data_IF_873951100736
#
_entry.id   IF_873951100736
#
_cell.length_a   1.000
_cell.length_b   1.000
_cell.length_c   1.000
_cell.angle_alpha   90.00
_cell.angle_beta   90.00
_cell.angle_gamma   90.00
#
_symmetry.space_group_name_H-M   'P 1'
#
loop_
_entity.id
_entity.type
_entity.pdbx_description
1 polymer ?
#
# COMPACT_ATOMS: atom_id res chain seq x y z
N UNK A 1 40.73 4.08 25.13
CA UNK A 1 39.30 3.96 24.35
C UNK A 1 39.53 2.32 23.80
N UNK A 2 38.48 2.28 24.21
CA UNK A 2 37.66 0.76 23.96
C UNK A 2 37.84 0.65 22.29
N UNK A 3 37.91 -0.74 21.98
CA UNK A 3 38.07 -1.07 20.98
C UNK A 3 36.31 -1.10 19.89
N UNK A 4 36.30 -0.45 18.74
CA UNK A 4 35.12 0.01 18.08
C UNK A 4 34.31 -1.03 18.26
N UNK A 5 32.99 -1.12 18.72
CA UNK A 5 32.40 -1.86 18.46
C UNK A 5 31.88 -2.52 16.82
N UNK A 6 31.74 -3.99 16.95
CA UNK A 6 31.85 -4.33 15.38
C UNK A 6 30.25 -4.52 15.20
N UNK A 7 30.07 -3.87 13.72
CA UNK A 7 28.95 -3.97 12.89
C UNK A 7 28.20 -4.97 12.87
N UNK A 8 27.43 -5.52 13.25
CA UNK A 8 26.93 -7.16 12.93
C UNK A 8 26.36 -7.08 11.51
N UNK A 9 25.66 -6.09 10.96
CA UNK A 9 25.38 -6.27 9.80
C UNK A 9 26.71 -6.41 8.84
N UNK A 10 28.04 -5.51 8.57
CA UNK A 10 28.90 -6.07 7.62
C UNK A 10 30.01 -6.17 8.37
N UNK A 11 30.12 -7.04 9.58
CA UNK A 11 31.18 -7.05 10.66
C UNK A 11 32.39 -6.67 10.60
N UNK A 12 32.74 -5.32 10.06
CA UNK A 12 33.56 -4.34 10.75
C UNK A 12 33.75 -3.30 11.77
N UNK A 13 34.74 -3.22 12.12
CA UNK A 13 34.78 -1.88 13.16
C UNK A 13 34.77 -0.83 12.80
N UNK A 14 33.89 -0.06 13.40
CA UNK A 14 33.43 1.74 12.97
C UNK A 14 32.85 1.98 14.14
N UNK A 15 33.18 3.54 14.30
CA UNK A 15 33.35 4.17 15.18
C UNK A 15 31.75 4.74 15.45
N UNK A 16 30.55 4.63 14.42
CA UNK A 16 29.27 4.81 14.58
C UNK A 16 28.43 3.63 14.82
N UNK A 17 29.16 2.63 15.34
CA UNK A 17 28.34 1.53 15.97
C UNK A 17 28.32 1.77 16.96
N UNK A 18 26.42 2.12 17.06
CA UNK A 18 25.73 1.55 18.40
C UNK A 18 24.48 0.37 18.35
N UNK A 19 24.61 0.07 19.78
CA UNK A 19 23.65 -0.71 19.65
C UNK A 19 22.07 -0.46 19.61
N UNK A 20 21.36 -1.24 18.23
CA UNK A 20 20.13 -0.66 18.20
C UNK A 20 19.22 -1.96 18.89
N UNK A 21 18.09 -1.54 19.37
CA UNK A 21 17.24 -2.66 20.06
C UNK A 21 17.04 -4.39 19.53
N UNK A 22 16.63 -5.14 20.13
CA UNK A 22 16.25 -6.78 19.37
C UNK A 22 15.65 -5.95 18.89
N UNK A 23 15.17 -6.56 17.10
CA UNK A 23 16.22 -7.88 16.36
C UNK A 23 17.79 -7.21 16.10
N UNK A 24 17.98 -6.01 15.88
CA UNK A 24 18.82 -5.22 15.17
C UNK A 24 20.37 -5.21 15.50
N UNK A 25 20.62 -5.60 17.06
CA UNK A 25 21.53 -5.76 17.69
C UNK A 25 23.03 -4.04 16.93
N UNK A 26 23.85 -4.59 17.83
CA UNK A 26 24.80 -3.24 17.20
C UNK A 26 25.13 -2.84 15.53
N UNK A 27 24.87 -2.11 15.06
CA UNK A 27 25.16 -1.62 13.79
C UNK A 27 25.88 -0.20 13.62
N UNK A 28 26.86 0.07 12.52
CA UNK A 28 27.54 0.74 12.24
C UNK A 28 26.09 1.98 11.28
N UNK A 29 26.05 3.21 11.04
CA UNK A 29 25.21 4.44 10.62
C UNK A 29 24.50 3.97 9.51
N UNK A 30 25.73 3.35 8.42
CA UNK A 30 25.43 3.15 6.93
C UNK A 30 24.70 2.27 7.21
N UNK A 31 24.89 0.79 7.81
CA UNK A 31 23.74 -0.26 8.24
C UNK A 31 22.59 -0.10 8.53
N UNK A 32 22.36 0.58 9.65
CA UNK A 32 21.15 0.83 10.00
C UNK A 32 20.48 1.52 8.91
N UNK A 33 20.70 2.87 8.59
CA UNK A 33 19.91 3.44 7.62
C UNK A 33 19.77 2.38 6.39
N UNK A 34 20.36 1.70 5.91
CA UNK A 34 19.99 0.31 5.16
C UNK A 34 18.73 -0.25 5.69
N UNK A 35 19.20 -0.23 6.80
CA UNK A 35 17.97 -1.66 7.54
C UNK A 35 16.26 -0.48 7.82
N UNK A 36 16.74 0.58 8.34
CA UNK A 36 14.96 1.60 8.37
C UNK A 36 14.58 1.42 7.18
N UNK A 37 15.33 1.58 5.74
CA UNK A 37 14.88 1.81 4.53
C UNK A 37 14.07 0.08 4.31
N UNK A 38 15.13 -0.93 4.53
CA UNK A 38 14.23 -2.21 4.19
C UNK A 38 13.33 -2.41 4.96
N UNK A 39 13.02 -1.92 6.19
CA UNK A 39 11.81 -1.95 6.81
C UNK A 39 10.63 -1.52 6.45
N UNK A 40 11.39 -0.17 6.43
CA UNK A 40 9.46 1.14 6.15
C UNK A 40 9.53 0.01 4.57
N UNK A 41 10.34 -0.23 3.58
CA UNK A 41 9.46 -0.50 2.48
C UNK A 41 8.76 -1.91 2.84
N UNK A 42 9.24 -2.92 3.57
CA UNK A 42 8.35 -3.83 3.49
C UNK A 42 7.06 -3.81 4.71
N UNK A 43 7.30 -2.86 5.29
CA UNK A 43 5.95 -2.31 6.12
C UNK A 43 4.70 -1.43 4.88
N UNK A 44 5.86 -0.89 4.24
CA UNK A 44 4.86 -0.59 2.89
C UNK A 44 4.00 -1.11 2.01
N UNK A 45 4.77 -2.11 1.63
CA UNK A 45 4.02 -3.32 1.14
C UNK A 45 3.15 -4.27 1.75
N UNK A 46 3.52 -4.82 2.77
CA UNK A 46 2.14 -5.29 3.74
C UNK A 46 1.21 -3.99 4.22
N UNK A 47 1.55 -2.96 3.91
CA UNK A 47 0.52 -2.22 3.92
C UNK A 47 -0.32 -1.62 2.88
N UNK A 48 -0.04 -2.02 1.92
CA UNK A 48 -0.43 -1.56 0.21
C UNK A 48 0.01 0.12 0.06
N UNK A 49 0.67 0.43 1.17
CA UNK A 49 1.41 1.86 0.60
C UNK A 49 2.61 2.13 -0.54
N UNK A 50 2.72 1.48 -1.63
CA UNK A 50 3.28 1.16 -2.67
C UNK A 50 3.29 2.30 -3.95
N UNK A 51 2.19 3.30 -3.59
CA UNK A 51 1.99 4.01 -4.80
C UNK A 51 3.19 4.75 -5.01
N UNK A 52 3.07 5.47 -6.57
CA UNK A 52 3.93 6.34 -6.92
C UNK A 52 3.71 7.99 -6.31
N UNK A 53 5.01 8.21 -5.93
CA UNK A 53 4.66 9.84 -5.62
C UNK A 53 4.37 10.72 -6.41
N UNK A 54 4.02 11.74 -6.43
CA UNK A 54 4.08 12.98 -7.23
C UNK A 54 5.23 13.02 -7.76
N UNK A 55 5.59 13.64 -9.08
CA UNK A 55 4.30 14.02 -10.22
C UNK A 55 3.32 12.83 -10.58
N UNK A 56 3.63 11.93 -10.46
CA UNK A 56 3.10 10.72 -10.95
C UNK A 56 1.39 10.79 -10.92
N UNK A 57 0.48 10.65 -11.79
CA UNK A 57 -1.37 10.27 -11.94
C UNK A 57 -1.22 8.67 -10.02
N UNK A 58 -2.27 9.57 -9.78
CA UNK A 58 -2.52 8.43 -8.69
C UNK A 58 -3.72 7.44 -9.32
N UNK A 59 -2.82 6.63 -10.48
CA UNK A 59 -4.12 5.60 -10.87
C UNK A 59 -3.72 4.07 -10.72
N UNK A 60 -4.48 3.49 -10.61
CA UNK A 60 -4.22 2.41 -10.02
C UNK A 60 -3.10 1.04 -10.92
N UNK A 61 -2.26 0.64 -10.96
CA UNK A 61 -1.40 0.01 -11.89
C UNK A 61 -2.18 -1.05 -12.67
N UNK A 62 -3.82 -1.65 -11.83
CA UNK A 62 -4.36 -2.48 -12.50
C UNK A 62 -5.29 -2.54 -13.12
N UNK A 63 -5.86 -1.50 -12.61
CA UNK A 63 -7.35 -0.50 -13.40
C UNK A 63 -7.60 0.16 -14.47
N UNK A 64 -6.19 0.77 -13.46
CA UNK A 64 -5.64 2.61 -14.36
C UNK A 64 -6.70 3.71 -14.18
N UNK A 65 -7.68 3.59 -13.13
CA UNK A 65 -8.67 4.44 -12.64
C UNK A 65 -7.77 5.26 -11.50
N UNK A 66 -8.27 6.52 -11.05
CA UNK A 66 -7.93 7.42 -10.58
C UNK A 66 -8.53 7.48 -9.02
N UNK A 67 -7.45 7.07 -7.88
CA UNK A 67 -7.33 7.04 -6.67
C UNK A 67 -7.20 8.12 -5.91
N UNK A 68 -7.55 7.77 -4.44
CA UNK A 68 -7.38 8.69 -3.85
C UNK A 68 -5.69 8.63 -2.80
N UNK A 69 -4.81 9.60 -3.47
CA UNK A 69 -3.62 9.00 -2.66
C UNK A 69 -3.17 10.26 -1.69
N UNK A 70 -2.67 9.09 -0.24
CA UNK A 70 -2.11 10.25 0.41
C UNK A 70 -0.23 9.72 0.53
N UNK A 71 0.45 10.61 1.24
CA UNK A 71 1.30 10.44 1.85
C UNK A 71 1.20 9.92 2.72
N UNK A 72 2.13 8.83 3.53
CA UNK A 72 2.47 8.18 4.68
C UNK A 72 3.55 8.92 5.78
N UNK A 73 3.04 8.40 7.11
CA UNK A 73 4.09 9.00 8.37
C UNK A 73 5.89 8.73 8.10
N UNK A 74 6.19 8.04 6.75
CA UNK A 74 7.18 6.86 6.66
C UNK A 74 7.42 7.36 5.08
N UNK A 75 7.09 8.10 4.77
CA UNK A 75 7.59 9.08 2.93
C UNK A 75 7.72 7.85 2.25
N UNK A 76 6.22 7.52 2.41
CA UNK A 76 5.51 6.35 1.20
C UNK A 76 4.52 6.96 0.82
N UNK A 77 3.42 6.45 0.08
CA UNK A 77 2.07 6.81 -0.17
C UNK A 77 1.29 5.21 -0.85
N UNK A 78 -0.15 5.88 -0.32
CA UNK A 78 -1.40 4.76 -0.82
C UNK A 78 -2.03 5.26 -1.27
N UNK A 79 -2.76 4.01 -2.45
CA UNK A 79 -3.87 4.59 -3.26
C UNK A 79 -4.82 3.94 -2.26
N UNK A 80 -6.02 4.51 -1.71
CA UNK A 80 -6.98 4.71 -0.80
C UNK A 80 -8.24 4.56 -1.87
N UNK A 81 -9.25 3.47 -1.73
CA UNK A 81 -10.60 3.49 -2.09
C UNK A 81 -11.37 4.93 -2.38
N UNK A 82 -11.70 5.62 -3.43
CA UNK A 82 -12.54 6.65 -3.54
C UNK A 82 -13.44 6.92 -2.67
N UNK A 83 -13.70 8.18 -2.22
CA UNK A 83 -15.26 8.52 -1.27
C UNK A 83 -15.39 7.55 -0.26
N UNK A 84 -15.01 6.57 -0.23
CA UNK A 84 -15.37 5.41 0.66
C UNK A 84 -14.87 5.35 2.20
N UNK A 85 -15.07 5.33 2.91
CA UNK A 85 -14.92 4.92 4.45
C UNK A 85 -16.02 4.40 4.95
N UNK A 86 -15.63 3.29 5.50
CA UNK A 86 -16.36 2.28 6.75
C UNK A 86 -16.48 2.55 8.12
N UNK A 87 -17.42 1.70 8.83
CA UNK A 87 -16.77 1.63 10.47
C UNK A 87 -15.90 0.57 10.40
N UNK A 88 -14.78 1.27 11.49
CA UNK A 88 -13.61 0.17 11.66
C UNK A 88 -13.85 -0.91 12.05
N UNK A 89 -14.56 -1.67 12.44
CA UNK A 89 -14.77 -3.06 12.12
C UNK A 89 -14.93 -3.73 11.23
N UNK A 90 -15.63 -3.52 10.30
CA UNK A 90 -15.82 -4.00 8.97
C UNK A 90 -14.74 -4.33 8.28
N UNK A 91 -13.30 -3.72 8.41
CA UNK A 91 -12.13 -3.47 8.20
C UNK A 91 -11.13 -4.60 8.54
N UNK A 92 -10.29 -5.69 8.26
CA UNK A 92 -9.99 -6.45 9.24
C UNK A 92 -8.60 -5.22 9.49
N UNK A 93 -7.83 -6.04 10.42
CA UNK A 93 -6.57 -5.48 11.21
C UNK A 93 -5.61 -5.27 10.00
N UNK A 94 -4.89 -4.49 10.53
CA UNK A 94 -3.81 -4.11 9.12
C UNK A 94 -3.93 -3.18 7.96
N UNK A 95 -5.50 -2.89 7.30
CA UNK A 95 -5.70 -2.53 6.45
C UNK A 95 -6.57 -1.25 6.88
N UNK A 96 -6.57 -0.90 8.29
CA UNK A 96 -7.47 0.09 8.59
C UNK A 96 -6.52 1.76 8.12
N UNK A 97 -7.27 2.51 7.43
CA UNK A 97 -6.49 4.01 7.17
C UNK A 97 -7.21 4.96 7.67
N UNK A 98 -6.57 5.82 8.33
CA UNK A 98 -7.33 7.05 8.76
C UNK A 98 -6.34 8.27 8.13
N UNK A 99 -6.91 9.41 8.11
CA UNK A 99 -6.02 10.55 7.75
C UNK A 99 -5.84 11.44 9.05
N UNK A 100 -4.35 11.35 9.46
CA UNK A 100 -4.34 12.61 10.57
C UNK A 100 -4.57 13.65 10.09
N UNK A 101 -4.10 14.88 11.24
CA UNK A 101 -4.59 16.38 11.05
C UNK A 101 -3.91 16.82 10.03
N UNK A 102 -2.37 16.52 9.84
CA UNK A 102 -1.65 17.14 8.73
C UNK A 102 -2.21 16.55 7.11
N UNK A 103 -3.22 15.87 7.40
CA UNK A 103 -3.49 15.33 5.69
C UNK A 103 -2.71 13.81 5.25
N UNK A 104 -1.69 13.10 6.30
CA UNK A 104 -0.83 12.03 5.97
C UNK A 104 -2.09 11.30 6.15
N UNK A 105 -1.78 9.86 5.71
CA UNK A 105 -2.62 8.66 5.98
C UNK A 105 -1.58 7.57 6.47
N UNK A 106 -2.47 7.19 7.92
CA UNK A 106 -2.34 6.56 8.93
C UNK A 106 -2.37 5.15 9.14
N UNK A 107 -1.90 4.01 9.01
CA UNK A 107 -2.39 2.87 9.07
C UNK A 107 -2.49 2.52 10.66
N UNK A 108 -3.82 2.20 11.53
CA UNK A 108 -4.05 1.70 12.81
C UNK A 108 -3.89 0.48 13.30
N UNK A 109 -3.19 0.00 12.25
CA UNK A 109 -2.48 -1.53 12.68
C UNK A 109 -3.64 -2.66 13.19
N UNK A 110 -3.28 -2.91 14.33
CA UNK A 110 -4.06 -3.83 15.30
C UNK A 110 -4.93 -3.05 16.20
N UNK A 111 -4.48 -2.04 16.43
CA UNK A 111 -5.75 -1.23 17.51
C UNK A 111 -7.05 -0.90 17.39
N UNK A 112 -7.17 -1.30 18.79
CA UNK A 112 -9.12 -1.04 19.29
C UNK A 112 -9.09 -0.13 18.96
N UNK A 113 -9.98 0.36 18.55
CA UNK A 113 -10.84 1.75 18.34
C UNK A 113 -12.13 2.16 19.23
N UNK A 114 -12.56 3.54 19.31
CA UNK A 114 -13.43 3.46 19.93
C UNK A 114 -14.57 3.03 18.96
N UNK A 115 -16.37 3.21 19.71
CA UNK A 115 -17.16 3.60 18.41
C UNK A 115 -17.22 4.37 17.54
N UNK A 116 -17.87 4.76 16.30
CA UNK A 116 -18.15 5.85 15.23
C UNK A 116 -16.62 5.73 14.85
N UNK A 117 -15.50 5.48 14.82
CA UNK A 117 -14.04 5.70 13.71
C UNK A 117 -14.73 5.41 12.75
N UNK A 118 -14.66 5.83 11.51
CA UNK A 118 -14.88 5.40 10.47
C UNK A 118 -13.13 5.48 9.78
N UNK A 119 -12.91 4.29 8.95
CA UNK A 119 -11.41 4.02 8.59
C UNK A 119 -11.77 3.51 6.56
N UNK A 120 -10.46 4.24 6.13
CA UNK A 120 -10.20 3.68 4.36
C UNK A 120 -9.58 2.78 4.50
N UNK A 121 -9.68 2.06 3.73
CA UNK A 121 -8.59 1.02 3.19
C UNK A 121 -7.64 1.05 1.51
N UNK A 122 -6.89 0.56 1.13
CA UNK A 122 -6.51 0.17 -0.13
C UNK A 122 -7.25 -0.31 -0.86
N UNK A 123 -7.55 0.66 -2.53
CA UNK A 123 -7.99 0.31 -3.58
C UNK A 123 -7.61 -1.29 -3.72
N UNK A 124 -6.23 -1.69 -3.59
CA UNK A 124 -5.87 -2.76 -3.95
C UNK A 124 -6.67 -4.04 -3.42
N UNK A 125 -7.54 -4.01 -2.22
CA UNK A 125 -8.39 -4.89 -1.86
C UNK A 125 -9.18 -4.74 -2.18
N UNK A 126 -9.76 -4.22 -3.12
CA UNK A 126 -11.12 -4.13 -4.20
C UNK A 126 -11.13 -3.58 -5.56
N UNK A 127 -10.01 -3.86 -6.05
CA UNK A 127 -9.68 -3.49 -7.51
C UNK A 127 -10.37 -4.69 -8.31
N UNK A 128 -11.38 -4.52 -8.73
CA UNK A 128 -11.49 -5.76 -10.05
C UNK A 128 -10.18 -5.80 -11.14
N UNK A 129 -9.49 -5.72 -11.29
CA UNK A 129 -8.02 -6.23 -12.15
C UNK A 129 -6.85 -6.29 -11.22
N UNK A 130 -6.98 -6.77 -10.32
CA UNK A 130 -6.32 -7.36 -9.18
C UNK A 130 -6.99 -8.34 -8.30
N UNK A 131 -5.62 -9.72 -7.82
CA UNK A 131 -6.17 -10.85 -7.57
C UNK A 131 -6.38 -10.62 -5.94
N UNK A 132 -7.59 -10.54 -5.19
CA UNK A 132 -7.42 -10.15 -3.66
C UNK A 132 -7.02 -11.38 -3.31
N UNK A 133 -6.53 -11.35 -1.86
CA UNK A 133 -6.42 -12.22 -1.17
C UNK A 133 -6.97 -13.07 -0.43
N UNK A 134 -7.00 -14.72 -0.54
CA UNK A 134 -8.06 -15.15 -0.16
C UNK A 134 -8.67 -14.73 1.22
N UNK A 135 -7.62 -14.31 2.22
CA UNK A 135 -8.11 -14.77 3.56
C UNK A 135 -8.80 -12.92 3.57
N UNK A 136 -8.89 -12.06 3.03
CA UNK A 136 -9.42 -10.87 2.72
C UNK A 136 -10.62 -10.77 1.98
N UNK A 137 -11.04 -11.79 0.95
CA UNK A 137 -12.11 -11.75 0.37
C UNK A 137 -13.30 -11.64 0.98
N UNK A 138 -13.63 -12.30 2.09
CA UNK A 138 -15.26 -12.24 2.52
C UNK A 138 -15.14 -10.98 3.38
N UNK A 139 -14.60 -10.09 3.43
CA UNK A 139 -14.70 -8.52 3.88
C UNK A 139 -14.63 -8.05 2.80
N UNK A 140 -14.09 -8.01 1.64
CA UNK A 140 -14.14 -7.34 0.62
C UNK A 140 -14.95 -7.01 -0.39
N UNK A 141 -15.78 -8.59 -0.71
CA UNK A 141 -16.43 -8.85 -1.88
C UNK A 141 -17.62 -8.03 -2.55
N UNK A 142 -18.51 -7.61 -1.29
CA UNK A 142 -19.66 -6.48 -1.40
C UNK A 142 -18.56 -5.10 -2.57
N UNK A 143 -17.91 -4.92 -1.89
CA UNK A 143 -17.05 -3.19 -2.30
C UNK A 143 -16.42 -3.68 -3.73
N UNK A 144 -15.78 -4.74 -3.88
CA UNK A 144 -15.00 -5.24 -5.40
C UNK A 144 -16.24 -5.38 -6.25
N UNK A 145 -17.30 -6.19 -5.71
CA UNK A 145 -18.83 -6.29 -6.79
C UNK A 145 -18.88 -4.54 -7.74
N UNK A 146 -19.35 -3.63 -6.46
CA UNK A 146 -19.33 -2.41 -6.61
C UNK A 146 -18.25 -1.47 -7.68
N UNK A 147 -16.94 -1.78 -7.35
CA UNK A 147 -16.08 -1.29 -7.57
C UNK A 147 -16.28 -1.76 -9.75
N UNK A 148 -16.30 -3.13 -9.73
CA UNK A 148 -16.13 -4.11 -10.91
C UNK A 148 -17.51 -3.32 -12.10
N UNK A 149 -18.51 -3.01 -11.33
CA UNK A 149 -19.36 -2.27 -12.10
C UNK A 149 -19.45 -0.92 -12.54
N UNK A 150 -18.68 -0.15 -11.62
CA UNK A 150 -18.50 1.12 -11.65
C UNK A 150 -17.02 0.99 -13.06
N UNK A 151 -16.43 -0.07 -12.47
CA UNK A 151 -14.68 0.11 -13.60
C UNK A 151 -15.57 -0.56 -15.25
N UNK A 152 -16.26 -1.40 -15.00
CA UNK A 152 -17.02 -1.95 -16.77
C UNK A 152 -18.03 -0.73 -17.41
N UNK A 153 -18.96 0.22 -16.33
CA UNK A 153 -19.45 1.26 -16.97
C UNK A 153 -18.65 2.51 -17.58
N UNK A 154 -17.41 2.36 -16.99
CA UNK A 154 -16.32 3.27 -17.27
C UNK A 154 -15.29 3.14 -17.83
N UNK A 155 -14.92 1.98 -18.22
CA UNK A 155 -13.66 1.13 -18.87
C UNK A 155 -14.36 1.26 -20.98
N UNK A 156 -13.64 2.11 -21.13
CA UNK A 156 -14.52 2.43 -23.20
C UNK A 156 -13.77 0.78 -23.91
N UNK A 157 -14.96 0.82 -24.35
CA UNK A 157 -14.80 -0.36 -25.05
C UNK A 157 -13.91 -0.63 -26.16
N UNK A 158 -13.39 -2.06 -25.69
CA UNK A 158 -12.06 -2.57 -26.13
C UNK A 158 -12.61 -2.58 -27.47
N UNK A 159 -11.26 -3.20 -28.63
CA UNK A 159 -11.51 -3.15 -30.11
C UNK A 159 -11.91 -4.89 -30.36
N UNK A 160 -11.95 -5.61 -29.19
CA UNK A 160 -12.29 -6.80 -29.52
C UNK A 160 -14.17 -7.08 -28.76
N UNK A 161 -14.74 -5.97 -28.13
CA UNK A 161 -15.79 -5.45 -27.51
C UNK A 161 -16.61 -5.41 -29.02
N UNK A 162 -15.83 -4.56 -30.28
CA UNK A 162 -17.00 -4.33 -31.33
C UNK A 162 -17.28 -6.06 -32.06
N UNK A 163 -18.55 -6.39 -32.09
CA UNK A 163 -18.98 -7.50 -33.15
C UNK A 163 -18.85 -6.74 -34.61
N UNK A 164 -17.63 -7.31 -35.24
CA UNK A 164 -17.62 -7.94 -36.70
C UNK A 164 -17.15 -7.00 -37.36
N UNK A 165 -15.73 -7.02 -36.93
CA UNK A 165 -14.98 -6.84 -38.39
C UNK A 165 -14.05 -7.48 -38.51
N UNK A 166 -14.42 -8.91 -39.23
CA UNK A 166 -13.46 -9.34 -40.36
C UNK A 166 -12.06 -8.49 -41.07
N UNK A 167 -11.11 -9.17 -41.06
CA UNK A 167 -9.81 -8.35 -41.76
C UNK A 167 -10.75 -8.36 -42.87
N UNK A 168 -10.25 -7.93 -44.21
CA UNK A 168 -10.65 -7.64 -45.41
C UNK A 168 -10.24 -8.68 -45.71
N UNK A 169 -10.31 -9.80 -46.48
CA UNK A 169 -10.35 -11.29 -47.66
C UNK A 169 -9.19 -9.87 -48.76
N UNK A 170 -7.85 -9.93 -48.71
CA UNK A 170 -7.25 -9.69 -50.04
C UNK A 170 -7.41 -10.77 -50.82
N UNK A 171 -7.93 -10.60 -51.57
CA UNK A 171 -7.68 -11.40 -53.11
C UNK A 171 -6.82 -10.95 -54.20
#
# INVERSE_FOLDING_TARGET
MGDPLRCRACRRPDPTTVDHDIPFGPQCARCWAGAEIRCANRQALDEYAAAPPPPAEPRCRHCETLQDRYETGYDRWVLLEPGTALPWHLIPLGHRWTLAGDGKAVNLGTRRLPGGVRCRFPHALVCPCDEQPEVLRPFFTALWEEDEHRYRSHRPPGIDDFPGTDPPAYG
#
